data_IF_456308454675
#
_entry.id   IF_456308454675
#
_cell.length_a   1.000
_cell.length_b   1.000
_cell.length_c   1.000
_cell.angle_alpha   90.00
_cell.angle_beta   90.00
_cell.angle_gamma   90.00
#
_symmetry.space_group_name_H-M   'P 1'
#
loop_
_entity.id
_entity.type
_entity.pdbx_description
1 polymer ?
#
# COMPACT_ATOMS: atom_id res chain seq x y z
N UNK A 1 -16.14 81.33 -29.12
CA UNK A 1 -14.99 80.91 -29.41
C UNK A 1 -14.63 80.23 -28.02
N UNK A 2 -14.50 80.95 -26.95
CA UNK A 2 -13.83 80.62 -26.00
C UNK A 2 -14.52 79.23 -25.19
N UNK A 3 -15.45 79.20 -25.61
CA UNK A 3 -16.06 77.36 -24.55
C UNK A 3 -15.72 76.40 -25.51
N UNK A 4 -15.56 76.71 -26.72
CA UNK A 4 -14.71 75.43 -27.77
C UNK A 4 -13.53 75.32 -27.23
N UNK A 5 -12.70 75.99 -27.19
CA UNK A 5 -11.27 75.83 -26.92
C UNK A 5 -11.34 74.84 -25.47
N UNK A 6 -12.25 75.38 -24.42
CA UNK A 6 -11.47 75.28 -23.11
C UNK A 6 -12.16 73.33 -23.32
N UNK A 7 -13.41 72.88 -24.00
CA UNK A 7 -14.37 71.52 -24.35
C UNK A 7 -12.80 70.98 -25.14
N UNK A 8 -12.03 71.29 -26.08
CA UNK A 8 -11.01 70.65 -26.65
C UNK A 8 -9.77 70.31 -26.03
N UNK A 9 -9.47 71.74 -24.66
CA UNK A 9 -8.62 71.07 -23.98
C UNK A 9 -8.91 70.24 -23.36
N UNK A 10 -9.61 70.20 -22.46
CA UNK A 10 -10.24 69.31 -21.66
C UNK A 10 -10.47 67.50 -22.28
N UNK A 11 -11.08 67.49 -23.44
CA UNK A 11 -10.53 66.19 -23.91
C UNK A 11 -8.97 65.69 -24.11
N UNK A 12 -8.09 67.17 -24.27
CA UNK A 12 -6.91 66.17 -24.22
C UNK A 12 -6.08 65.88 -23.42
N UNK A 13 -6.44 66.66 -22.48
CA UNK A 13 -5.99 66.29 -20.89
C UNK A 13 -6.70 64.80 -20.31
N UNK A 14 -8.19 64.78 -21.25
CA UNK A 14 -8.39 63.27 -20.62
C UNK A 14 -7.62 62.41 -21.84
N UNK A 15 -7.80 62.63 -22.72
CA UNK A 15 -6.33 61.44 -23.61
C UNK A 15 -5.53 61.22 -23.47
N UNK A 16 -4.76 62.44 -22.74
CA UNK A 16 -3.04 62.09 -21.97
C UNK A 16 -3.48 61.26 -20.82
N UNK A 17 -4.21 61.55 -19.84
CA UNK A 17 -4.88 61.08 -18.37
C UNK A 17 -4.25 59.10 -19.26
N UNK A 18 -5.48 58.97 -20.12
CA UNK A 18 -5.70 57.70 -20.22
C UNK A 18 -4.30 56.94 -20.96
N UNK A 19 -3.33 57.74 -21.51
CA UNK A 19 -1.90 56.95 -22.13
C UNK A 19 -1.34 57.00 -21.37
N UNK A 20 -0.63 57.89 -20.20
CA UNK A 20 -0.16 57.50 -18.97
C UNK A 20 -0.91 56.61 -18.31
N UNK A 21 -2.06 56.45 -17.99
CA UNK A 21 -2.79 55.38 -17.55
C UNK A 21 -2.28 53.89 -18.19
N UNK A 22 -2.37 53.72 -19.51
CA UNK A 22 -1.71 52.33 -20.26
C UNK A 22 -0.73 52.32 -20.20
N UNK A 23 0.25 53.63 -20.38
CA UNK A 23 1.50 52.95 -20.32
C UNK A 23 2.13 52.86 -18.74
N UNK A 24 1.67 53.04 -17.64
CA UNK A 24 1.79 52.48 -16.40
C UNK A 24 1.33 51.69 -15.66
N UNK A 25 0.29 51.20 -16.49
CA UNK A 25 0.15 49.40 -16.55
C UNK A 25 0.79 48.47 -17.30
N UNK A 26 1.39 48.80 -18.12
CA UNK A 26 2.49 47.78 -19.11
C UNK A 26 3.19 47.17 -18.30
N UNK A 27 3.99 48.19 -17.33
CA UNK A 27 5.19 47.14 -16.47
C UNK A 27 5.08 46.38 -15.55
N UNK A 28 3.38 46.36 -15.02
CA UNK A 28 3.35 45.06 -13.87
C UNK A 28 2.69 44.35 -14.81
N UNK A 29 2.18 43.99 -16.16
CA UNK A 29 1.24 42.65 -16.73
C UNK A 29 2.73 42.42 -17.83
N UNK A 30 3.34 43.15 -17.85
CA UNK A 30 4.60 42.47 -18.79
C UNK A 30 5.69 41.84 -17.98
N UNK A 31 6.31 41.91 -16.77
CA UNK A 31 6.62 41.56 -15.38
C UNK A 31 6.42 39.98 -15.09
N UNK A 32 4.63 39.95 -15.29
CA UNK A 32 4.33 38.55 -14.99
C UNK A 32 4.04 37.48 -15.31
N UNK A 33 4.45 38.14 -16.84
CA UNK A 33 4.54 37.32 -18.82
C UNK A 33 5.33 37.36 -19.11
N UNK A 34 6.70 37.32 -18.09
CA UNK A 34 7.78 36.83 -18.60
C UNK A 34 8.61 35.58 -17.80
N UNK A 35 7.70 35.03 -16.79
CA UNK A 35 7.94 33.73 -16.47
C UNK A 35 6.97 32.41 -16.34
N UNK A 36 6.85 32.17 -17.59
CA UNK A 36 6.10 31.70 -18.46
C UNK A 36 6.48 30.94 -20.17
N UNK A 37 7.52 31.14 -20.45
CA UNK A 37 7.75 29.97 -21.19
C UNK A 37 8.85 29.30 -20.64
N UNK A 38 8.25 28.41 -19.30
CA UNK A 38 8.39 27.28 -19.39
C UNK A 38 7.57 26.42 -20.26
N UNK A 39 8.15 25.76 -20.96
CA UNK A 39 7.53 24.66 -22.02
C UNK A 39 7.47 23.50 -21.00
N UNK A 40 6.33 23.28 -20.16
CA UNK A 40 5.77 22.56 -18.87
C UNK A 40 4.97 21.52 -20.05
N UNK A 41 5.68 20.63 -20.78
CA UNK A 41 5.56 18.86 -21.47
C UNK A 41 4.57 18.51 -20.62
N UNK A 42 3.42 18.64 -20.47
CA UNK A 42 2.24 17.42 -19.40
C UNK A 42 2.84 15.94 -19.49
N UNK A 43 3.79 15.14 -18.56
CA UNK A 43 4.02 14.23 -18.75
C UNK A 43 3.52 13.25 -19.57
N UNK A 44 4.04 12.25 -20.44
CA UNK A 44 2.85 11.12 -21.41
C UNK A 44 3.08 10.24 -19.67
N UNK A 45 1.64 10.03 -19.94
CA UNK A 45 1.80 8.63 -18.53
C UNK A 45 1.61 6.99 -19.11
N UNK A 46 2.39 6.46 -18.91
CA UNK A 46 2.43 4.59 -19.32
C UNK A 46 1.27 4.53 -18.38
N UNK A 47 0.39 3.25 -18.54
CA UNK A 47 -0.16 2.63 -17.33
C UNK A 47 -0.77 1.05 -17.92
N UNK A 48 -1.23 0.50 -17.15
CA UNK A 48 -1.92 -0.73 -17.91
C UNK A 48 -3.77 -0.60 -17.15
N UNK A 49 -3.73 0.85 -16.06
CA UNK A 49 -5.19 0.86 -15.86
C UNK A 49 -5.34 2.28 -16.15
N UNK A 50 -5.91 3.04 -17.27
CA UNK A 50 -5.65 4.24 -17.49
C UNK A 50 -7.20 4.91 -16.52
N UNK A 51 -8.25 3.62 -16.16
CA UNK A 51 -9.09 4.01 -15.83
C UNK A 51 -9.16 4.88 -14.26
N UNK A 52 -7.74 4.56 -13.62
CA UNK A 52 -7.82 4.75 -12.21
C UNK A 52 -6.77 5.51 -12.31
N UNK A 53 -6.28 6.44 -13.77
CA UNK A 53 -5.61 7.31 -13.79
C UNK A 53 -6.81 8.42 -14.50
N UNK A 54 -6.94 10.08 -14.14
CA UNK A 54 -7.74 10.92 -14.72
C UNK A 54 -6.88 11.10 -15.89
N UNK A 55 -7.88 10.80 -16.85
CA UNK A 55 -8.03 11.20 -18.00
C UNK A 55 -8.07 12.49 -18.60
N UNK A 56 -8.08 13.56 -17.60
CA UNK A 56 -7.94 14.83 -17.86
C UNK A 56 -6.88 15.15 -17.32
N UNK A 57 -6.21 14.73 -17.03
CA UNK A 57 -4.17 14.76 -16.26
C UNK A 57 -3.25 14.66 -17.03
N UNK A 58 -3.45 14.86 -18.37
CA UNK A 58 -2.65 15.06 -19.54
C UNK A 58 -2.91 13.96 -20.66
N UNK A 59 -1.66 13.95 -21.59
CA UNK A 59 -1.48 12.31 -22.61
C UNK A 59 -1.09 10.97 -22.00
N UNK A 60 -1.95 10.04 -21.85
CA UNK A 60 -2.06 8.62 -21.55
C UNK A 60 -1.41 7.76 -22.82
N UNK A 61 -1.13 6.98 -22.55
CA UNK A 61 -0.87 5.32 -22.86
C UNK A 61 -1.21 4.70 -21.85
N UNK A 62 -1.92 3.76 -23.03
CA UNK A 62 -2.65 2.30 -22.60
C UNK A 62 -1.81 1.13 -22.66
N UNK A 63 -1.05 0.26 -21.81
CA UNK A 63 -0.34 -0.90 -22.37
C UNK A 63 -0.92 -1.80 -21.33
N UNK A 64 -0.81 -3.26 -22.41
CA UNK A 64 -1.17 -4.47 -21.67
C UNK A 64 -0.18 -4.39 -20.17
N UNK A 65 -0.79 -5.67 -19.72
CA UNK A 65 0.30 -6.08 -18.76
C UNK A 65 1.58 -7.27 -19.38
N UNK A 66 1.39 -7.48 -20.66
CA UNK A 66 2.30 -8.19 -21.12
C UNK A 66 3.51 -7.09 -21.68
N UNK A 67 2.82 -5.85 -22.00
CA UNK A 67 3.55 -4.91 -22.70
C UNK A 67 4.63 -3.98 -21.19
N UNK A 68 3.77 -3.87 -20.41
CA UNK A 68 4.31 -2.96 -18.90
C UNK A 68 5.45 -3.92 -18.91
N UNK A 69 5.32 -5.57 -18.42
CA UNK A 69 6.49 -6.39 -17.99
C UNK A 69 7.45 -6.60 -19.18
N UNK A 70 7.56 -6.09 -20.59
CA UNK A 70 8.19 -6.13 -21.44
C UNK A 70 9.03 -4.67 -21.12
N UNK A 71 8.58 -3.51 -21.13
CA UNK A 71 8.83 -2.36 -20.98
C UNK A 71 9.87 -2.69 -19.47
N UNK A 72 9.12 -2.84 -18.10
CA UNK A 72 10.02 -3.41 -16.86
C UNK A 72 11.42 -4.28 -16.97
N UNK A 73 11.19 -5.00 -18.19
CA UNK A 73 12.55 -5.92 -18.27
C UNK A 73 13.56 -5.43 -19.09
N UNK A 74 13.29 -4.06 -19.90
CA UNK A 74 14.17 -3.74 -20.45
C UNK A 74 14.29 -2.45 -20.15
N UNK A 75 13.92 -1.74 -18.81
CA UNK A 75 14.22 -0.85 -18.17
C UNK A 75 15.52 -1.65 -16.99
N UNK A 76 15.15 -2.52 -16.74
CA UNK A 76 16.03 -3.49 -15.47
C UNK A 76 17.16 -3.50 -16.65
N UNK A 77 16.90 -4.37 -17.57
CA UNK A 77 18.47 -4.10 -19.05
C UNK A 77 19.35 -3.03 -18.65
N UNK A 78 18.94 -2.17 -19.08
CA UNK A 78 19.34 -0.94 -20.04
C UNK A 78 19.74 0.21 -19.01
N UNK A 79 19.26 0.22 -17.79
CA UNK A 79 19.17 0.84 -16.68
C UNK A 79 18.11 2.56 -17.59
N UNK A 80 17.24 2.34 -18.32
CA UNK A 80 16.84 3.70 -19.31
C UNK A 80 15.30 3.97 -19.33
N UNK A 81 14.80 4.66 -19.09
CA UNK A 81 13.44 4.97 -19.37
C UNK A 81 12.82 6.01 -20.51
N UNK A 82 12.86 5.42 -21.59
CA UNK A 82 12.99 6.54 -23.20
C UNK A 82 11.86 5.71 -24.17
N UNK A 83 11.62 6.58 -24.75
CA UNK A 83 11.03 6.11 -25.96
C UNK A 83 11.49 4.88 -26.60
N UNK A 84 13.14 4.22 -26.48
CA UNK A 84 13.20 3.30 -27.08
C UNK A 84 12.87 1.86 -25.94
N UNK A 85 12.71 2.38 -24.97
CA UNK A 85 12.51 1.54 -23.69
C UNK A 85 10.99 1.12 -24.02
N UNK A 86 10.13 1.71 -24.21
CA UNK A 86 8.57 2.00 -24.52
C UNK A 86 8.04 1.41 -25.41
N UNK A 87 9.08 1.23 -26.84
CA UNK A 87 8.95 1.00 -27.99
C UNK A 87 8.97 -0.58 -28.00
N UNK A 88 9.87 -1.20 -27.10
CA UNK A 88 10.03 -2.92 -26.81
C UNK A 88 8.48 -3.22 -26.53
N UNK A 89 7.63 -2.65 -25.37
CA UNK A 89 6.70 -3.26 -25.09
C UNK A 89 5.20 -2.97 -25.87
N UNK A 90 5.43 -1.63 -26.72
CA UNK A 90 4.36 -1.21 -27.52
C UNK A 90 4.93 -0.61 -28.85
N UNK A 91 4.33 -1.90 -29.79
CA UNK A 91 4.61 -1.74 -31.00
C UNK A 91 4.13 -0.89 -32.57
N UNK A 92 3.02 -0.74 -31.74
CA UNK A 92 1.55 0.51 -32.70
C UNK A 92 2.28 1.54 -33.00
N UNK A 93 2.46 2.04 -34.45
CA UNK A 93 3.28 3.18 -35.39
C UNK A 93 2.11 4.51 -34.51
N UNK A 94 1.04 3.86 -34.75
CA UNK A 94 0.11 5.06 -34.26
C UNK A 94 1.05 5.84 -33.09
N UNK A 95 0.74 5.10 -31.64
CA UNK A 95 1.29 5.64 -30.56
C UNK A 95 2.55 5.79 -30.47
N UNK A 96 3.51 5.00 -31.44
CA UNK A 96 4.62 6.00 -31.14
C UNK A 96 4.98 7.21 -31.88
N UNK A 97 4.04 6.93 -32.72
CA UNK A 97 4.28 8.57 -33.87
C UNK A 97 3.70 9.82 -32.24
N UNK A 98 3.01 9.59 -31.68
CA UNK A 98 2.96 10.39 -30.44
C UNK A 98 3.97 10.44 -29.54
N UNK A 99 4.28 9.67 -28.97
CA UNK A 99 6.27 9.68 -28.34
C UNK A 99 7.14 10.68 -29.61
N UNK A 100 7.24 11.79 -29.30
CA UNK A 100 8.08 12.73 -30.27
C UNK A 100 9.52 12.42 -29.77
N UNK A 101 10.89 12.88 -29.75
CA UNK A 101 11.84 12.76 -29.87
C UNK A 101 12.88 13.00 -28.66
N UNK A 102 11.52 13.63 -27.95
CA UNK A 102 11.82 13.80 -26.45
C UNK A 102 10.87 14.75 -25.59
N UNK A 103 10.15 13.47 -24.87
CA UNK A 103 9.33 13.69 -24.35
C UNK A 103 9.35 13.77 -22.92
N UNK A 104 8.95 14.22 -21.97
CA UNK A 104 8.91 13.80 -20.35
C UNK A 104 7.90 12.73 -20.37
N UNK A 105 8.61 11.40 -20.40
CA UNK A 105 7.93 10.27 -20.25
C UNK A 105 7.53 9.82 -18.49
N UNK A 106 6.66 9.51 -18.21
CA UNK A 106 6.03 9.02 -16.63
C UNK A 106 5.47 7.50 -16.65
N UNK A 107 5.73 6.67 -16.22
CA UNK A 107 5.73 4.94 -15.85
C UNK A 107 5.12 4.97 -14.56
N UNK A 108 3.65 4.90 -14.59
CA UNK A 108 2.28 4.78 -13.20
C UNK A 108 3.25 3.15 -12.69
N UNK A 109 4.11 2.45 -11.74
CA UNK A 109 3.88 1.01 -11.67
C UNK A 109 3.69 0.65 -10.47
N UNK A 110 3.35 -0.45 -10.10
CA UNK A 110 3.06 -0.85 -8.47
C UNK A 110 4.63 -0.39 -7.89
N UNK A 111 4.44 -0.02 -6.56
CA UNK A 111 5.63 -0.13 -6.50
C UNK A 111 6.53 -0.82 -5.70
N UNK A 112 6.12 -2.07 -5.55
CA UNK A 112 6.95 -3.06 -5.21
C UNK A 112 7.10 -3.56 -6.60
N UNK A 113 7.30 -3.18 -7.81
CA UNK A 113 8.77 -3.47 -9.27
C UNK A 113 8.88 -2.33 -9.19
N UNK A 114 9.18 -1.31 -8.89
CA UNK A 114 10.20 -0.46 -8.93
C UNK A 114 10.71 -0.49 -7.77
N UNK A 115 10.69 -0.98 -6.36
CA UNK A 115 11.54 -1.47 -5.69
C UNK A 115 12.31 -2.71 -5.83
N UNK A 116 11.63 -3.90 -5.94
CA UNK A 116 12.39 -5.00 -6.05
C UNK A 116 12.70 -5.17 -7.48
N UNK A 117 11.87 -5.38 -8.34
CA UNK A 117 12.44 -5.54 -9.33
C UNK A 117 13.33 -4.87 -10.37
N UNK A 118 12.57 -3.48 -9.82
CA UNK A 118 13.84 -2.33 -10.99
C UNK A 118 15.08 -2.43 -9.97
N UNK A 119 14.95 -2.09 -8.80
CA UNK A 119 15.58 -2.14 -7.67
C UNK A 119 16.19 0.05 -7.87
N UNK A 120 15.35 0.49 -8.01
CA UNK A 120 15.30 2.26 -8.30
C UNK A 120 15.63 2.82 -7.59
N UNK A 121 16.87 3.64 -7.66
CA UNK A 121 17.35 4.79 -6.54
C UNK A 121 16.87 6.06 -6.52
N UNK A 122 16.31 6.11 -8.13
CA UNK A 122 15.68 7.86 -8.01
C UNK A 122 14.89 8.07 -7.69
N UNK A 123 14.86 9.41 -7.43
CA UNK A 123 14.09 10.35 -6.99
C UNK A 123 12.52 9.48 -7.28
N UNK A 124 11.65 9.23 -6.95
CA UNK A 124 10.00 8.96 -6.83
C UNK A 124 8.98 9.65 -7.13
N UNK A 125 7.84 9.76 -7.51
CA UNK A 125 6.53 10.47 -7.03
C UNK A 125 6.01 9.24 -6.58
N UNK A 126 4.73 9.63 -5.48
CA UNK A 126 3.71 8.96 -5.21
C UNK A 126 2.39 9.15 -6.00
N UNK A 127 1.76 8.52 -6.72
CA UNK A 127 0.20 8.69 -7.31
C UNK A 127 -0.73 8.54 -5.76
N UNK A 128 -1.99 8.91 -6.45
CA UNK A 128 -3.27 9.20 -5.55
C UNK A 128 -3.28 7.78 -4.47
N UNK A 129 -3.66 7.37 -3.19
CA UNK A 129 -4.02 6.63 -2.89
C UNK A 129 -5.20 5.90 -3.18
N UNK A 130 -5.19 4.89 -3.42
CA UNK A 130 -6.34 3.96 -3.79
C UNK A 130 -6.76 2.30 -2.57
N UNK A 131 -7.66 1.88 -3.00
CA UNK A 131 -8.12 0.47 -1.57
C UNK A 131 -8.05 -0.67 -2.62
N UNK A 132 -7.67 -2.24 -2.01
CA UNK A 132 -7.85 -3.25 -2.43
C UNK A 132 -9.21 -3.25 -2.13
N UNK A 133 -9.99 -4.24 -2.95
CA UNK A 133 -11.55 -4.65 -2.35
C UNK A 133 -11.30 -6.07 -3.08
N UNK A 134 -12.75 -6.99 -2.83
CA UNK A 134 -13.12 -8.15 -2.91
C UNK A 134 -14.46 -7.96 -3.93
N UNK A 135 -14.61 -8.06 -4.85
CA UNK A 135 -15.64 -8.65 -5.32
C UNK A 135 -15.60 -10.08 -5.71
N UNK A 136 -17.19 -10.57 -5.61
CA UNK A 136 -17.87 -11.43 -5.03
C UNK A 136 -19.40 -11.75 -5.15
N UNK A 137 -20.13 -12.98 -5.56
CA UNK A 137 -21.35 -12.47 -6.01
C UNK A 137 -22.28 -13.02 -4.48
N UNK A 138 -21.82 -12.35 -3.61
CA UNK A 138 -22.49 -12.33 -2.21
C UNK A 138 -21.74 -11.08 -1.32
N UNK A 139 -22.47 -10.76 0.06
CA UNK A 139 -21.66 -9.91 1.07
C UNK A 139 -20.84 -11.16 1.43
N UNK A 140 -19.69 -10.56 2.25
CA UNK A 140 -18.44 -11.32 2.34
C UNK A 140 -18.88 -11.55 4.16
N UNK A 141 -18.73 -12.34 5.03
CA UNK A 141 -18.85 -12.66 6.07
C UNK A 141 -17.65 -12.95 7.00
N UNK A 142 -17.04 -12.83 8.06
CA UNK A 142 -16.13 -13.88 8.69
C UNK A 142 -16.19 -15.49 8.65
N UNK A 143 -17.24 -15.97 8.20
CA UNK A 143 -17.45 -17.26 8.08
C UNK A 143 -17.03 -17.71 6.66
N UNK A 144 -16.49 -16.93 5.87
CA UNK A 144 -16.59 -17.17 4.56
C UNK A 144 -14.60 -16.98 4.18
N UNK A 145 -14.33 -17.15 5.23
CA UNK A 145 -12.89 -17.60 5.17
C UNK A 145 -11.82 -16.94 3.73
N UNK A 146 -12.20 -15.82 3.49
CA UNK A 146 -11.46 -14.97 1.57
C UNK A 146 -10.38 -15.64 1.85
N UNK A 147 -9.24 -15.64 2.87
CA UNK A 147 -8.01 -16.09 2.64
C UNK A 147 -7.91 -17.77 2.47
N UNK A 148 -8.86 -18.79 2.58
CA UNK A 148 -8.87 -19.93 1.78
C UNK A 148 -9.29 -20.28 0.85
N UNK A 149 -8.18 -19.55 -0.35
CA UNK A 149 -8.86 -19.72 -1.51
C UNK A 149 -8.69 -21.47 -2.29
N UNK A 150 -8.74 -22.29 -1.39
CA UNK A 150 -8.69 -23.98 -1.91
C UNK A 150 -9.59 -24.08 -2.75
N UNK A 151 -10.15 -24.10 -3.73
CA UNK A 151 -10.78 -24.91 -4.74
C UNK A 151 -11.79 -23.86 -5.51
N UNK A 152 -11.10 -22.06 -5.12
CA UNK A 152 -11.69 -21.01 -5.79
C UNK A 152 -11.10 -20.60 -7.33
N UNK A 153 -11.94 -20.01 -7.91
CA UNK A 153 -11.28 -19.29 -9.34
C UNK A 153 -11.51 -18.21 -8.50
N UNK A 154 -10.32 -17.71 -8.49
CA UNK A 154 -9.20 -16.70 -8.45
C UNK A 154 -8.84 -15.34 -9.11
N UNK A 155 -10.10 -14.37 -9.91
CA UNK A 155 -10.10 -13.25 -10.72
C UNK A 155 -8.60 -12.32 -10.88
N UNK A 156 -8.18 -11.88 -11.67
CA UNK A 156 -7.38 -10.27 -11.68
C UNK A 156 -7.70 -9.92 -13.13
N UNK A 157 -7.35 -8.17 -12.99
CA UNK A 157 -7.53 -7.92 -14.36
C UNK A 157 -6.00 -7.12 -14.38
N UNK A 158 -5.27 -6.96 -13.24
CA UNK A 158 -4.28 -5.60 -14.03
C UNK A 158 -3.39 -6.80 -12.56
N UNK A 159 -2.04 -6.40 -13.38
CA UNK A 159 -0.61 -6.43 -12.64
C UNK A 159 -0.64 -6.50 -11.15
N UNK A 160 -1.23 -4.85 -10.40
CA UNK A 160 -1.29 -4.82 -9.09
C UNK A 160 -2.18 -6.47 -7.98
N UNK A 161 -3.19 -6.24 -8.85
CA UNK A 161 -3.98 -7.46 -8.48
C UNK A 161 -3.49 -8.77 -8.38
N UNK A 162 -3.05 -8.69 -9.65
CA UNK A 162 -1.90 -10.49 -9.72
C UNK A 162 -0.52 -10.68 -8.40
N UNK A 163 -0.34 -9.39 -8.39
CA UNK A 163 0.74 -9.14 -6.93
C UNK A 163 -0.19 -9.48 -5.32
N UNK A 164 -0.86 -8.83 -5.54
CA UNK A 164 -2.05 -9.06 -3.98
C UNK A 164 -2.04 -9.88 -4.27
N UNK A 165 -1.98 -10.76 -4.64
CA UNK A 165 -3.37 -12.25 -5.16
C UNK A 165 -2.11 -13.34 -4.43
N UNK A 166 -0.85 -13.45 -5.03
CA UNK A 166 0.51 -14.01 -4.99
C UNK A 166 1.23 -13.53 -3.31
N UNK A 167 0.88 -12.36 -2.83
CA UNK A 167 1.10 -12.26 -1.27
C UNK A 167 0.03 -12.92 -0.58
N UNK A 168 -1.04 -12.82 -0.91
CA UNK A 168 -2.07 -13.56 -0.26
C UNK A 168 -2.24 -14.93 -0.21
N UNK A 169 -1.60 -15.50 -1.38
CA UNK A 169 -1.41 -17.03 -1.14
C UNK A 169 0.15 -17.83 -0.41
N UNK A 170 1.21 -17.00 -0.66
CA UNK A 170 2.27 -16.86 0.46
C UNK A 170 2.09 -16.65 1.48
N UNK A 171 1.64 -15.58 2.00
CA UNK A 171 1.17 -15.08 3.27
C UNK A 171 0.51 -16.12 4.12
N UNK A 172 -0.49 -16.96 3.28
CA UNK A 172 -1.19 -18.12 4.07
C UNK A 172 -0.76 -19.60 4.05
N UNK A 173 0.28 -19.37 3.28
CA UNK A 173 0.87 -20.84 2.97
C UNK A 173 0.20 -21.99 2.02
N UNK A 174 -1.01 -21.21 1.52
CA UNK A 174 -1.66 -21.72 0.08
C UNK A 174 -0.60 -22.91 -0.96
N UNK A 175 -1.13 -24.00 -1.17
CA UNK A 175 -0.46 -24.35 -2.57
C UNK A 175 -0.98 -23.90 -3.53
N UNK A 176 -0.61 -23.41 -4.09
CA UNK A 176 -0.93 -22.38 -5.58
C UNK A 176 -1.19 -23.32 -6.95
N UNK A 177 -1.14 -24.74 -6.99
CA UNK A 177 -1.96 -25.72 -7.41
C UNK A 177 -3.36 -25.88 -6.91
N UNK A 178 -3.29 -25.68 -6.00
CA UNK A 178 -5.10 -25.61 -5.15
C UNK A 178 -5.70 -24.41 -5.53
N UNK A 179 -4.85 -23.27 -5.76
CA UNK A 179 -5.78 -22.24 -6.45
C UNK A 179 -6.29 -21.64 -7.76
N UNK A 180 -7.16 -21.81 -8.71
CA UNK A 180 -7.47 -21.75 -9.52
C UNK A 180 -7.49 -19.84 -9.87
N UNK A 181 -6.26 -19.65 -10.42
CA UNK A 181 -6.20 -17.97 -10.35
C UNK A 181 -6.67 -17.75 -12.03
N UNK A 182 -7.50 -16.51 -12.40
CA UNK A 182 -7.91 -16.29 -13.70
C UNK A 182 -7.37 -14.81 -14.34
N UNK A 183 -6.47 -14.50 -15.18
CA UNK A 183 -6.80 -13.63 -15.82
C UNK A 183 -8.23 -12.69 -16.27
N UNK A 184 -8.74 -12.10 -16.49
CA UNK A 184 -10.07 -11.71 -17.06
C UNK A 184 -10.12 -9.96 -17.71
N UNK A 185 -10.85 -9.52 -17.81
CA UNK A 185 -11.17 -8.57 -18.57
C UNK A 185 -12.09 -7.42 -18.35
N UNK A 186 -12.16 -6.19 -19.00
CA UNK A 186 -13.70 -5.51 -18.20
C UNK A 186 -15.04 -5.90 -19.08
N UNK A 187 -15.14 -6.74 -20.10
CA UNK A 187 -16.14 -7.46 -20.69
C UNK A 187 -16.38 -8.87 -20.64
N UNK A 188 -15.34 -9.46 -19.38
CA UNK A 188 -15.66 -10.60 -18.69
C UNK A 188 -17.13 -9.80 -17.61
N UNK A 189 -16.81 -8.92 -16.66
CA UNK A 189 -17.75 -7.94 -16.06
C UNK A 189 -18.99 -8.06 -16.31
N UNK A 190 -19.05 -7.99 -17.64
CA UNK A 190 -20.86 -7.76 -18.11
C UNK A 190 -21.12 -8.94 -18.21
N UNK A 191 -20.54 -9.96 -18.00
CA UNK A 191 -21.05 -11.46 -18.10
C UNK A 191 -22.04 -11.67 -16.85
N UNK A 192 -23.31 -12.17 -17.14
CA UNK A 192 -24.13 -12.33 -15.97
C UNK A 192 -23.67 -13.83 -15.07
N UNK A 193 -23.14 -14.61 -15.84
CA UNK A 193 -22.42 -16.06 -15.44
C UNK A 193 -21.14 -15.94 -14.44
N UNK A 194 -21.36 -16.45 -13.62
CA UNK A 194 -20.70 -16.84 -12.85
C UNK A 194 -19.18 -17.48 -13.32
N UNK A 195 -18.16 -16.44 -13.42
CA UNK A 195 -17.09 -17.11 -14.21
C UNK A 195 -15.87 -17.24 -13.00
N UNK A 196 -15.89 -16.19 -11.92
CA UNK A 196 -15.18 -16.49 -10.54
C UNK A 196 -15.72 -16.55 -9.24
N UNK A 197 -15.06 -16.97 -8.18
CA UNK A 197 -15.38 -16.81 -6.90
C UNK A 197 -14.94 -15.45 -6.02
N UNK A 198 -13.75 -14.97 -6.26
CA UNK A 198 -13.32 -13.64 -5.52
C UNK A 198 -12.52 -12.84 -7.05
N UNK A 199 -12.84 -11.82 -7.00
CA UNK A 199 -12.01 -10.42 -7.64
C UNK A 199 -11.16 -9.88 -7.02
N UNK A 200 -10.23 -9.86 -6.75
CA UNK A 200 -9.30 -8.87 -5.78
C UNK A 200 -8.55 -7.88 -6.62
N UNK A 201 -9.20 -6.15 -6.51
CA UNK A 201 -8.63 -5.35 -7.71
C UNK A 201 -8.20 -4.26 -6.67
N UNK A 202 -7.33 -3.42 -7.21
CA UNK A 202 -7.09 -1.86 -6.78
C UNK A 202 -7.70 -0.79 -7.32
N UNK A 203 -7.98 -0.22 -6.41
CA UNK A 203 -9.24 0.81 -7.24
C UNK A 203 -8.40 2.26 -6.78
N UNK A 204 -8.06 3.45 -7.50
CA UNK A 204 -7.78 4.34 -6.77
C UNK A 204 -8.84 5.03 -6.29
N UNK A 205 -9.12 5.94 -5.64
CA UNK A 205 -10.00 6.51 -4.73
C UNK A 205 -10.53 7.69 -5.72
N UNK A 206 -11.63 7.63 -6.00
CA UNK A 206 -12.15 8.83 -6.99
C UNK A 206 -11.93 8.97 -8.38
N UNK A 207 -11.39 7.66 -8.65
CA UNK A 207 -11.29 7.18 -10.32
C UNK A 207 -12.64 6.82 -11.19
N UNK A 208 -12.09 6.62 -12.16
CA UNK A 208 -13.11 6.19 -12.78
C UNK A 208 -13.30 4.38 -13.42
N UNK A 209 -12.42 4.29 -12.77
CA UNK A 209 -12.48 2.91 -12.26
C UNK A 209 -13.33 1.86 -11.29
N UNK A 210 -12.95 3.09 -10.01
CA UNK A 210 -14.30 3.00 -9.05
C UNK A 210 -15.14 2.72 -9.71
N UNK A 211 -15.78 3.78 -10.29
CA UNK A 211 -16.91 4.27 -10.70
C UNK A 211 -17.58 3.01 -11.60
N UNK A 212 -16.88 2.65 -12.39
CA UNK A 212 -17.04 1.28 -13.15
C UNK A 212 -17.26 0.28 -12.55
N UNK A 213 -16.28 -0.25 -11.61
CA UNK A 213 -16.65 -1.35 -10.70
C UNK A 213 -17.86 -1.03 -9.77
N UNK A 214 -18.39 -0.01 -9.26
CA UNK A 214 -19.31 0.03 -8.28
C UNK A 214 -20.72 0.10 -9.34
N UNK A 215 -20.57 0.10 -10.77
CA UNK A 215 -21.78 0.14 -11.35
C UNK A 215 -22.20 -1.93 -12.05
N UNK A 216 -20.93 -2.30 -11.31
CA UNK A 216 -21.15 -3.72 -11.73
C UNK A 216 -21.86 -4.55 -11.00
N UNK A 217 -22.51 -5.61 -11.23
CA UNK A 217 -23.66 -6.99 -10.41
C UNK A 217 -23.02 -7.66 -9.75
N UNK A 218 -21.92 -7.57 -9.01
CA UNK A 218 -20.75 -7.96 -8.02
C UNK A 218 -20.74 -7.05 -6.47
N UNK A 219 -21.16 -7.66 -5.51
CA UNK A 219 -20.65 -7.37 -4.52
C UNK A 219 -19.80 -6.96 -4.09
N UNK A 220 -19.58 -5.61 -3.43
CA UNK A 220 -18.14 -4.93 -3.21
C UNK A 220 -17.73 -5.27 -1.93
N UNK A 221 -17.32 -6.10 -1.23
CA UNK A 221 -16.39 -6.59 -0.16
C UNK A 221 -15.19 -5.75 0.14
N UNK A 222 -15.02 -5.10 1.51
CA UNK A 222 -13.42 -5.19 1.91
C UNK A 222 -13.15 -6.65 2.70
N UNK A 223 -11.80 -6.88 2.51
CA UNK A 223 -11.04 -8.28 3.40
C UNK A 223 -11.68 -8.52 4.43
N UNK A 224 -12.10 -9.65 4.74
CA UNK A 224 -12.81 -10.14 5.96
C UNK A 224 -11.48 -11.02 6.89
N UNK A 225 -11.84 -10.98 8.39
CA UNK A 225 -10.73 -12.41 8.48
C UNK A 225 -8.93 -12.62 7.90
N UNK A 226 -8.57 -11.48 7.77
CA UNK A 226 -7.17 -11.46 6.94
C UNK A 226 -6.02 -10.70 8.01
N UNK A 227 -5.43 -10.95 8.30
CA UNK A 227 -3.95 -10.60 8.79
C UNK A 227 -3.23 -9.88 7.85
N UNK A 228 -2.90 -8.73 7.77
CA UNK A 228 -2.05 -7.72 6.92
C UNK A 228 -0.50 -7.91 6.89
N UNK A 229 -0.99 -8.49 8.06
CA UNK A 229 1.33 -8.22 8.63
C UNK A 229 1.85 -9.78 7.52
N UNK A 230 0.69 -10.66 7.07
CA UNK A 230 0.96 -11.45 6.51
C UNK A 230 1.46 -11.46 4.55
N UNK A 231 0.34 -10.82 4.67
CA UNK A 231 0.60 -9.95 3.21
C UNK A 231 1.84 -8.99 2.95
N UNK A 232 2.11 -8.34 4.14
CA UNK A 232 2.98 -7.33 4.09
C UNK A 232 4.71 -7.86 4.60
N UNK A 233 4.84 -9.57 4.50
CA UNK A 233 5.90 -10.13 4.29
C UNK A 233 6.23 -10.53 3.66
N UNK A 234 5.33 -10.52 1.85
CA UNK A 234 5.90 -10.88 1.13
C UNK A 234 5.18 -9.49 -0.19
N UNK A 235 4.72 -8.32 0.30
CA UNK A 235 4.30 -6.98 -0.22
C UNK A 235 4.44 -5.89 0.71
N UNK A 236 5.23 -5.60 0.97
CA UNK A 236 5.03 -4.11 2.03
C UNK A 236 5.03 -3.31 1.85
N UNK A 237 4.08 -2.92 0.27
CA UNK A 237 4.01 -1.09 0.39
C UNK A 237 2.31 -1.13 0.41
N UNK A 238 2.13 -1.84 1.68
CA UNK A 238 0.39 -1.69 1.75
C UNK A 238 0.51 -1.41 3.23
N UNK A 239 -0.95 -0.82 3.33
CA UNK A 239 -1.06 0.09 4.57
C UNK A 239 -2.56 -0.39 5.36
N UNK A 240 -1.93 -0.78 6.57
CA UNK A 240 -3.34 -1.12 6.97
C UNK A 240 -4.62 0.06 6.98
N UNK A 241 -5.41 -0.37 6.95
CA UNK A 241 -7.13 0.75 6.95
C UNK A 241 -8.02 -0.18 6.82
N UNK A 242 -8.78 0.06 8.26
CA UNK A 242 -10.73 -0.53 8.42
C UNK A 242 -11.40 0.70 8.39
N UNK A 243 -12.00 0.03 7.17
CA UNK A 243 -13.25 1.34 6.76
C UNK A 243 -14.21 0.43 6.14
N UNK A 244 -15.28 0.81 5.92
CA UNK A 244 -16.49 0.16 4.64
C UNK A 244 -16.42 0.91 3.46
N UNK A 245 -16.68 0.10 2.21
CA UNK A 245 -16.55 0.53 0.76
C UNK A 245 -17.50 1.65 0.97
N UNK A 246 -18.68 1.37 1.27
CA UNK A 246 -19.64 2.65 1.48
C UNK A 246 -19.16 4.14 1.59
N UNK A 247 -18.42 4.04 2.69
CA UNK A 247 -17.60 5.37 3.03
C UNK A 247 -16.63 6.10 1.86
N UNK A 248 -15.95 5.13 1.36
CA UNK A 248 -15.03 5.82 0.25
C UNK A 248 -16.08 5.65 -1.24
N UNK A 249 -17.05 5.10 -1.29
CA UNK A 249 -17.96 5.39 -2.20
C UNK A 249 -18.94 6.34 -2.02
N UNK A 250 -19.67 6.87 -1.08
CA UNK A 250 -20.15 8.03 -0.71
C UNK A 250 -19.21 9.13 -0.92
N UNK A 251 -17.76 9.06 -0.14
CA UNK A 251 -16.82 10.32 -0.77
C UNK A 251 -16.62 11.05 -1.93
N UNK A 252 -16.46 9.62 -2.68
CA UNK A 252 -16.17 10.06 -4.65
C UNK A 252 -17.47 10.50 -4.96
N UNK A 253 -18.46 10.32 -4.81
CA UNK A 253 -19.85 10.93 -4.92
C UNK A 253 -20.59 12.62 -4.58
N UNK A 254 -19.68 12.96 -3.10
CA UNK A 254 -19.97 14.43 -2.75
C UNK A 254 -18.61 15.26 -3.40
N UNK A 255 -17.54 14.31 -3.65
CA UNK A 255 -16.52 15.35 -4.58
C UNK A 255 -17.17 16.02 -5.82
N UNK A 256 -17.74 14.75 -6.20
CA UNK A 256 -18.52 15.44 -7.90
C UNK A 256 -19.37 16.26 -7.97
N UNK A 257 -20.76 16.09 -6.78
CA UNK A 257 -21.43 17.03 -6.45
C UNK A 257 -21.32 17.97 -6.03
N UNK A 258 -20.28 18.89 -6.39
CA UNK A 258 -20.44 19.80 -5.77
C UNK A 258 -20.89 21.06 -6.89
N UNK A 259 -22.03 20.99 -7.21
CA UNK A 259 -22.39 22.49 -7.56
C UNK A 259 -23.99 22.21 -7.89
N UNK A 260 -24.77 21.10 -7.92
CA UNK A 260 -26.12 21.18 -7.91
C UNK A 260 -26.73 20.46 -6.93
N UNK A 261 -27.75 21.37 -6.54
CA UNK A 261 -28.46 21.08 -5.60
C UNK A 261 -30.06 20.39 -6.06
N UNK A 262 -30.16 19.45 -6.44
CA UNK A 262 -30.54 18.65 -6.40
C UNK A 262 -30.78 16.90 -6.90
N UNK A 263 -31.66 16.70 -5.57
CA UNK A 263 -32.35 15.14 -5.46
C UNK A 263 -31.60 13.90 -5.33
N UNK A 264 -32.26 12.90 -4.22
CA UNK A 264 -32.37 11.63 -4.44
C UNK A 264 -32.39 10.94 -5.35
N UNK A 265 -31.40 10.23 -5.77
CA UNK A 265 -30.90 9.40 -6.72
C UNK A 265 -30.84 7.89 -5.85
N UNK A 266 -32.21 7.70 -5.89
CA UNK A 266 -32.37 6.32 -5.30
C UNK A 266 -31.83 5.02 -6.19
N UNK A 267 -29.94 5.34 -6.13
CA UNK A 267 -29.29 4.82 -6.88
C UNK A 267 -29.23 2.69 -6.87
N UNK A 268 -29.94 1.99 -7.63
CA UNK A 268 -30.21 0.20 -7.76
C UNK A 268 -29.03 -0.19 -7.23
N UNK A 269 -27.87 0.45 -7.38
CA UNK A 269 -26.38 -0.60 -7.07
C UNK A 269 -26.20 0.11 -5.97
N UNK A 270 -26.07 0.67 -5.05
CA UNK A 270 -25.75 0.90 -3.32
C UNK A 270 -25.96 -0.13 -2.60
N UNK A 271 -26.71 -1.33 -3.27
CA UNK A 271 -27.14 -2.61 -2.68
C UNK A 271 -25.68 -3.18 -2.54
N UNK A 272 -25.00 -3.25 -3.73
CA UNK A 272 -23.83 -4.09 -4.25
C UNK A 272 -23.24 -3.70 -2.94
N UNK A 273 -23.07 -2.66 -2.49
CA UNK A 273 -21.43 -1.91 -2.04
C UNK A 273 -21.58 -1.99 -0.49
N UNK A 274 -20.51 -2.80 0.13
CA UNK A 274 -20.33 -3.22 1.46
C UNK A 274 -20.65 -2.21 2.18
N UNK A 275 -21.68 -2.24 3.35
CA UNK A 275 -21.46 -1.14 4.32
C UNK A 275 -20.67 -1.67 5.76
N UNK A 276 -20.26 -2.74 5.82
CA UNK A 276 -19.24 -3.79 6.66
C UNK A 276 -17.99 -3.40 6.84
N UNK A 277 -17.58 -2.67 8.28
CA UNK A 277 -16.48 -2.48 8.68
C UNK A 277 -15.43 -3.45 8.09
N UNK A 278 -14.51 -3.55 7.27
CA UNK A 278 -13.74 -4.55 7.10
C UNK A 278 -12.49 -3.89 7.09
N UNK A 279 -11.29 -4.92 6.44
CA UNK A 279 -9.53 -4.16 5.72
C UNK A 279 -9.82 -3.83 4.53
N UNK A 280 -9.19 -2.64 4.08
CA UNK A 280 -9.32 -2.10 3.10
C UNK A 280 -7.77 -1.67 2.60
N UNK A 281 -6.72 -2.87 2.20
CA UNK A 281 -5.43 -2.78 2.44
C UNK A 281 -5.30 -0.71 1.52
N UNK A 282 -4.47 0.04 1.79
CA UNK A 282 -4.28 1.29 1.19
C UNK A 282 -3.19 0.67 0.19
N UNK A 283 -2.78 1.17 -0.90
CA UNK A 283 -1.69 1.83 -1.68
C UNK A 283 -1.34 2.81 -2.57
N UNK A 284 -0.16 3.02 -3.14
CA UNK A 284 -0.39 4.69 -3.86
C UNK A 284 0.90 3.66 -5.13
N UNK A 285 0.27 3.96 -5.99
CA UNK A 285 1.61 3.70 -7.09
C UNK A 285 2.47 4.52 -7.25
N UNK A 286 3.52 4.03 -7.66
CA UNK A 286 4.95 4.78 -8.17
C UNK A 286 4.92 5.51 -9.20
N UNK A 287 5.09 6.73 -9.20
CA UNK A 287 5.46 7.88 -10.54
C UNK A 287 6.96 7.62 -11.10
N UNK A 288 7.44 6.83 -11.95
CA UNK A 288 8.87 6.56 -12.27
C UNK A 288 9.07 7.69 -13.42
N UNK A 289 9.76 8.39 -13.58
CA UNK A 289 10.21 9.40 -14.81
C UNK A 289 11.77 8.82 -15.17
N UNK A 290 12.46 8.30 -14.05
CA UNK A 290 13.90 7.85 -14.31
C UNK A 290 14.39 6.23 -13.76
N UNK A 291 15.14 6.05 -13.99
CA UNK A 291 15.75 4.65 -13.70
C UNK A 291 17.14 4.71 -13.21
N UNK A 292 17.21 4.60 -11.58
CA UNK A 292 19.13 4.42 -11.27
C UNK A 292 19.33 3.40 -10.21
N UNK A 293 19.83 2.07 -10.70
CA UNK A 293 20.19 1.07 -10.63
C UNK A 293 21.24 1.27 -10.20
N UNK A 294 22.23 1.97 -9.05
CA UNK A 294 23.33 1.79 -8.74
C UNK A 294 23.89 0.67 -8.19
N UNK A 295 24.54 -0.37 -9.00
CA UNK A 295 25.39 -1.42 -8.64
C UNK A 295 26.47 -0.78 -7.73
N UNK A 296 26.60 -0.41 -6.85
CA UNK A 296 28.03 0.23 -6.06
C UNK A 296 28.89 -0.75 -6.47
N UNK A 297 29.72 -1.20 -7.14
CA UNK A 297 30.75 -1.41 -6.63
C UNK A 297 31.56 -1.50 -5.83
N UNK A 298 31.90 -2.07 -4.99
CA UNK A 298 33.20 -1.30 -3.78
C UNK A 298 32.73 -0.82 -2.66
N UNK A 299 32.01 -1.14 -1.35
CA UNK A 299 32.32 -0.66 -0.29
C UNK A 299 34.09 -0.32 -0.38
N UNK A 300 34.17 1.06 0.16
CA UNK A 300 35.72 1.07 1.04
C UNK A 300 36.06 0.12 2.04
N UNK A 301 37.74 -0.32 2.11
CA UNK A 301 37.88 -1.06 3.04
C UNK A 301 37.51 0.25 4.40
N UNK A 302 37.49 -0.51 6.00
CA UNK A 302 37.29 0.00 6.96
C UNK A 302 37.69 1.47 7.59
N UNK A 303 38.85 1.60 7.10
CA UNK A 303 40.51 2.16 7.01
C UNK A 303 40.53 3.31 6.86
N UNK A 304 39.58 4.24 6.28
CA UNK A 304 39.29 5.29 5.61
C UNK A 304 38.75 6.63 6.86
N UNK A 305 38.70 6.37 7.89
CA UNK A 305 38.52 7.38 8.89
C UNK A 305 38.87 7.33 10.37
N UNK A 306 40.16 7.72 10.16
CA UNK A 306 41.28 7.49 11.50
C UNK A 306 40.93 8.49 12.49
N UNK A 307 40.76 7.82 13.52
CA UNK A 307 41.25 8.62 14.62
C UNK A 307 40.79 9.81 15.73
N UNK A 308 40.56 10.28 16.33
CA UNK A 308 40.71 11.17 17.45
C UNK A 308 39.58 11.60 17.86
N UNK A 309 38.50 11.29 19.43
CA UNK A 309 39.20 11.19 20.38
C UNK A 309 38.70 10.65 21.94
N UNK A 310 39.06 10.62 22.67
CA UNK A 310 38.90 9.92 24.44
C UNK A 310 37.70 10.58 25.04
N UNK A 311 37.03 9.42 25.80
CA UNK A 311 36.52 9.77 27.38
C UNK A 311 35.99 10.87 27.75
N UNK A 312 34.84 10.50 28.37
CA UNK A 312 34.45 11.51 29.69
C UNK A 312 33.13 11.39 29.49
N UNK A 313 32.08 10.64 30.34
CA UNK A 313 32.22 10.34 32.14
C UNK A 313 31.80 8.80 32.46
N UNK A 314 32.64 8.19 33.62
CA UNK A 314 31.95 7.11 34.43
C UNK A 314 31.13 8.05 35.71
N UNK A 315 30.26 6.95 36.25
CA UNK A 315 29.80 7.30 37.68
C UNK A 315 28.60 8.33 37.81
N UNK A 316 27.79 7.70 38.21
CA UNK A 316 26.84 7.69 39.42
C UNK A 316 25.90 6.14 40.21
N UNK A 317 26.72 6.18 41.17
CA UNK A 317 26.01 4.76 42.02
C UNK A 317 24.99 4.89 42.92
N UNK A 318 24.00 4.15 42.62
CA UNK A 318 22.80 3.71 43.68
C UNK A 318 23.01 4.20 45.32
N UNK A 319 21.68 4.07 45.82
CA UNK A 319 21.38 3.11 46.79
C UNK A 319 20.19 2.24 46.49
N UNK A 320 20.26 1.20 46.93
CA UNK A 320 19.35 0.45 47.33
C UNK A 320 18.20 0.48 48.06
N UNK A 321 16.86 -0.33 47.96
CA UNK A 321 15.91 -0.88 48.69
C UNK A 321 14.77 -1.09 48.51
N UNK A 322 14.57 -2.10 48.10
CA UNK A 322 13.37 -3.52 48.46
C UNK A 322 13.44 -4.60 47.73
N UNK A 323 13.58 -5.55 48.40
CA UNK A 323 13.52 -7.30 48.39
C UNK A 323 11.53 -7.02 47.96
N UNK A 324 11.37 -7.76 47.24
CA UNK A 324 10.01 -8.93 46.95
C UNK A 324 9.48 -8.03 45.93
N UNK A 325 8.55 -8.82 44.89
CA UNK A 325 8.39 -10.58 45.31
C UNK A 325 8.43 -10.97 43.27
N UNK A 326 9.02 -11.98 43.78
CA UNK A 326 9.38 -12.56 42.30
C UNK A 326 7.65 -12.93 41.67
N UNK A 327 7.27 -12.39 39.93
CA UNK A 327 6.48 -13.30 39.48
C UNK A 327 5.49 -12.29 38.80
N UNK A 328 5.58 -12.40 37.30
CA UNK A 328 4.45 -11.80 36.32
C UNK A 328 3.13 -12.27 37.06
N UNK A 329 2.11 -11.25 37.29
CA UNK A 329 0.77 -12.07 37.82
C UNK A 329 0.10 -12.77 36.37
N UNK A 330 -0.38 -13.91 36.32
CA UNK A 330 -1.36 -14.67 36.00
C UNK A 330 -2.51 -13.46 35.78
N UNK A 331 -3.11 -13.86 34.71
CA UNK A 331 -4.31 -12.96 34.29
C UNK A 331 -5.00 -13.48 33.52
N UNK A 332 -6.54 -12.92 32.87
CA UNK A 332 -7.06 -14.03 32.28
C UNK A 332 -6.77 -13.21 30.41
N UNK A 333 -6.15 -13.78 29.89
CA UNK A 333 -6.50 -13.65 28.40
C UNK A 333 -7.80 -13.38 27.77
N UNK A 334 -8.19 -12.54 27.09
CA UNK A 334 -9.21 -12.45 26.67
C UNK A 334 -10.46 -11.81 27.34
N UNK A 335 -10.53 -11.30 28.57
CA UNK A 335 -11.01 -10.47 29.71
C UNK A 335 -10.13 -9.86 30.75
N UNK A 336 -9.91 -8.87 31.37
CA UNK A 336 -9.52 -8.61 32.19
C UNK A 336 -9.89 -8.62 33.52
N UNK A 337 -10.96 -8.50 33.66
CA UNK A 337 -11.98 -8.47 34.64
C UNK A 337 -12.26 -9.28 35.46
N UNK A 338 -11.97 -11.00 34.20
CA UNK A 338 -11.67 -12.20 35.15
C UNK A 338 -10.41 -12.09 36.10
N UNK A 339 -10.21 -12.52 37.79
CA UNK A 339 -9.41 -12.84 38.74
C UNK A 339 -9.53 -14.35 39.08
N UNK A 340 -10.42 -15.09 38.30
CA UNK A 340 -10.22 -16.59 38.86
C UNK A 340 -9.81 -16.98 37.69
N UNK A 341 -8.41 -18.49 38.10
CA UNK A 341 -8.51 -19.36 36.58
C UNK A 341 -9.49 -20.38 36.18
N UNK A 342 -10.37 -20.77 36.89
CA UNK A 342 -11.34 -21.43 36.76
C UNK A 342 -12.19 -21.33 35.84
N UNK A 343 -12.78 -19.47 36.36
CA UNK A 343 -13.39 -18.90 35.32
C UNK A 343 -13.17 -18.53 33.98
N UNK A 344 -11.93 -17.98 34.29
CA UNK A 344 -11.16 -17.86 32.73
C UNK A 344 -10.75 -19.03 31.82
N UNK A 345 -10.39 -20.39 32.24
CA UNK A 345 -10.31 -21.08 31.43
C UNK A 345 -11.74 -21.88 30.89
N UNK A 346 -12.69 -22.01 32.06
CA UNK A 346 -13.93 -22.23 31.80
C UNK A 346 -14.43 -21.52 29.97
N UNK A 347 -14.74 -23.20 29.52
CA UNK A 347 -15.99 -22.26 28.34
C UNK A 347 -17.25 -21.60 28.30
N UNK A 348 -17.72 -21.46 29.89
CA UNK A 348 -19.07 -21.09 30.01
C UNK A 348 -18.95 -19.49 31.26
N UNK A 349 -19.78 -18.97 31.02
CA UNK A 349 -20.17 -18.07 32.50
C UNK A 349 -20.57 -18.72 33.59
N UNK A 350 -20.70 -17.87 34.70
CA UNK A 350 -20.78 -18.62 35.91
C UNK A 350 -22.14 -19.20 36.05
N UNK A 351 -23.21 -18.45 35.15
CA UNK A 351 -24.47 -18.78 35.13
C UNK A 351 -24.54 -20.06 33.92
N UNK A 352 -23.67 -20.56 33.48
CA UNK A 352 -23.47 -22.09 32.83
C UNK A 352 -24.13 -21.98 30.75
N UNK A 353 -24.44 -20.22 30.55
CA UNK A 353 -24.18 -20.02 29.70
C UNK A 353 -22.71 -19.83 28.57
N UNK A 354 -23.01 -20.62 27.07
CA UNK A 354 -21.58 -20.48 26.44
C UNK A 354 -21.14 -18.95 26.31
N UNK A 355 -19.01 -18.35 26.78
CA UNK A 355 -18.89 -17.50 26.48
C UNK A 355 -18.94 -17.53 25.33
N UNK A 356 -19.38 -16.06 24.73
CA UNK A 356 -18.92 -15.30 23.24
C UNK A 356 -17.39 -14.80 22.85
N UNK A 357 -16.73 -14.77 23.84
CA UNK A 357 -15.20 -15.22 24.13
C UNK A 357 -14.16 -15.66 23.93
N UNK A 358 -12.84 -15.84 23.47
CA UNK A 358 -11.97 -16.67 23.72
C UNK A 358 -11.20 -16.38 25.32
N UNK A 359 -10.86 -16.78 26.27
CA UNK A 359 -10.41 -16.53 27.32
C UNK A 359 -9.19 -17.67 27.78
N UNK A 360 -8.25 -17.34 28.33
CA UNK A 360 -6.81 -18.31 28.86
C UNK A 360 -6.35 -17.55 30.00
N UNK A 361 -6.24 -18.40 31.12
CA UNK A 361 -5.39 -17.99 32.10
C UNK A 361 -4.10 -18.31 31.42
N UNK A 362 -3.31 -17.49 31.82
CA UNK A 362 -1.65 -17.39 31.04
C UNK A 362 -0.89 -15.92 31.92
N UNK A 363 0.37 -16.19 32.00
CA UNK A 363 1.36 -15.25 32.75
C UNK A 363 1.76 -14.17 32.00
N UNK A 364 1.82 -12.92 32.41
CA UNK A 364 2.14 -12.06 31.66
C UNK A 364 3.62 -11.77 32.10
N UNK A 365 4.09 -11.88 30.65
CA UNK A 365 6.05 -11.57 30.40
C UNK A 365 5.94 -10.13 31.61
N UNK A 366 7.45 -10.61 32.48
CA UNK A 366 7.68 -9.33 32.90
C UNK A 366 9.16 -8.58 32.47
N UNK A 367 9.76 -9.93 31.75
CA UNK A 367 11.07 -9.65 31.20
C UNK A 367 11.23 -10.45 30.05
N UNK A 368 11.84 -10.05 28.77
CA UNK A 368 12.02 -10.28 27.03
C UNK A 368 12.32 -11.56 27.76
N UNK A 369 13.39 -12.18 28.59
CA UNK A 369 13.52 -13.77 28.47
C UNK A 369 12.78 -14.29 28.90
N UNK A 370 11.62 -13.94 29.24
CA UNK A 370 10.29 -15.35 29.45
C UNK A 370 9.82 -15.30 28.74
N UNK A 371 10.20 -15.02 27.19
CA UNK A 371 9.33 -14.88 26.19
C UNK A 371 10.19 -16.12 25.22
N UNK A 372 9.05 -16.67 24.39
CA UNK A 372 9.40 -18.15 23.86
C UNK A 372 10.65 -17.58 22.44
N UNK A 373 10.52 -16.45 22.08
CA UNK A 373 11.04 -15.78 20.41
C UNK A 373 11.92 -14.93 20.86
N UNK A 374 11.96 -14.91 22.06
CA UNK A 374 13.13 -13.09 22.30
C UNK A 374 14.40 -13.80 21.77
N UNK A 375 15.15 -12.90 20.95
CA UNK A 375 16.31 -12.48 20.42
C UNK A 375 16.68 -14.00 19.37
N UNK A 376 15.60 -14.38 18.78
CA UNK A 376 15.03 -15.46 18.09
C UNK A 376 16.02 -15.62 16.75
N UNK A 377 15.83 -14.22 16.36
CA UNK A 377 16.93 -13.29 15.44
C UNK A 377 18.34 -13.05 15.66
N UNK A 378 18.87 -14.04 15.05
CA UNK A 378 20.25 -13.38 15.36
C UNK A 378 21.11 -12.59 14.27
N UNK A 379 20.61 -12.38 13.22
CA UNK A 379 21.11 -12.08 12.32
C UNK A 379 21.48 -10.59 12.33
N UNK A 380 21.00 -10.34 13.08
CA UNK A 380 21.54 -8.03 13.65
C UNK A 380 21.11 -8.14 14.62
N UNK A 381 21.58 -7.16 15.72
CA UNK A 381 21.74 -6.90 16.81
C UNK A 381 19.60 -6.02 17.23
N UNK A 382 18.93 -6.92 17.58
CA UNK A 382 17.40 -6.70 18.08
C UNK A 382 17.71 -7.01 19.39
N UNK A 383 15.86 -6.96 19.79
CA UNK A 383 15.58 -6.92 20.60
C UNK A 383 13.85 -7.66 20.75
N UNK A 384 13.48 -8.24 19.67
CA UNK A 384 12.87 -8.74 18.75
C UNK A 384 11.88 -10.14 19.94
N UNK A 385 11.05 -10.09 19.79
CA UNK A 385 10.09 -11.37 20.30
C UNK A 385 10.33 -11.52 21.87
N UNK A 386 10.42 -10.24 22.04
CA UNK A 386 10.41 -9.78 23.82
C UNK A 386 9.20 -9.65 23.86
N UNK A 387 8.97 -8.97 25.41
CA UNK A 387 8.22 -8.80 26.93
C UNK A 387 8.01 -7.55 25.63
N UNK A 388 6.64 -6.80 25.47
CA UNK A 388 5.43 -5.50 24.71
C UNK A 388 4.92 -5.20 26.10
N UNK A 389 4.43 -4.10 25.61
CA UNK A 389 3.95 -2.90 26.61
C UNK A 389 2.75 -3.88 26.98
N UNK A 390 1.72 -4.05 28.16
CA UNK A 390 0.77 -4.70 28.58
C UNK A 390 1.10 -6.16 29.05
N UNK A 391 2.39 -7.15 28.61
CA UNK A 391 2.97 -7.63 29.16
C UNK A 391 2.05 -8.85 28.64
N UNK A 392 2.45 -9.12 26.96
CA UNK A 392 2.75 -9.84 26.21
C UNK A 392 3.82 -10.20 25.63
N UNK A 393 3.95 -11.07 25.00
CA UNK A 393 5.26 -11.70 24.23
C UNK A 393 4.73 -11.29 23.08
N UNK A 394 6.24 -10.23 22.29
CA UNK A 394 5.89 -10.44 20.83
C UNK A 394 6.24 -11.94 20.11
N UNK A 395 5.45 -12.10 19.26
CA UNK A 395 5.48 -13.59 18.26
C UNK A 395 5.42 -12.80 16.51
N UNK A 396 6.56 -13.76 16.35
CA UNK A 396 6.24 -13.33 15.03
C UNK A 396 5.46 -13.78 14.16
N UNK A 397 5.21 -13.10 12.89
CA UNK A 397 4.00 -13.20 11.88
C UNK A 397 3.66 -14.40 11.32
N UNK A 398 2.54 -14.82 11.06
CA UNK A 398 1.87 -15.95 11.33
C UNK A 398 1.18 -17.08 12.14
N UNK A 399 2.48 -16.68 13.55
CA UNK A 399 1.56 -17.58 14.92
C UNK A 399 1.05 -17.11 15.38
N UNK A 400 -0.06 -18.01 15.44
CA UNK A 400 -1.35 -17.74 16.69
C UNK A 400 -1.22 -17.28 18.15
N UNK A 401 -1.80 -16.40 18.33
CA UNK A 401 -1.65 -15.75 19.99
C UNK A 401 -2.48 -16.70 20.47
N UNK A 402 -2.46 -17.70 21.62
CA UNK A 402 -3.47 -17.93 22.46
C UNK A 402 -3.58 -17.57 23.81
N UNK A 403 -2.85 -16.65 24.46
CA UNK A 403 -2.38 -16.08 25.77
C UNK A 403 -1.29 -14.98 25.51
N UNK A 404 -0.91 -14.57 26.86
CA UNK A 404 0.01 -13.30 27.04
C UNK A 404 1.43 -13.80 26.39
N UNK A 405 1.57 -15.48 27.09
CA UNK A 405 3.27 -15.93 26.84
C UNK A 405 2.90 -17.25 25.92
N UNK A 406 1.65 -17.92 25.50
CA UNK A 406 1.07 -18.81 24.93
C UNK A 406 0.74 -18.72 23.59
N UNK A 407 1.09 -19.98 22.64
CA UNK A 407 1.19 -19.69 20.93
C UNK A 407 0.72 -20.60 20.47
N UNK A 408 0.49 -21.17 19.44
CA UNK A 408 0.79 -22.59 18.32
C UNK A 408 1.14 -21.73 17.11
N UNK A 409 2.30 -22.63 17.04
CA UNK A 409 3.20 -22.15 15.74
C UNK A 409 3.03 -23.36 14.31
N UNK A 410 1.32 -24.17 14.57
CA UNK A 410 2.05 -25.51 14.05
C UNK A 410 0.65 -25.05 12.60
N UNK A 411 1.04 -26.18 11.42
CA UNK A 411 0.05 -25.86 10.32
C UNK A 411 -0.36 -24.25 10.18
N UNK A 412 -0.98 -23.68 9.42
CA UNK A 412 -1.22 -22.03 9.12
C UNK A 412 -0.83 -20.87 9.94
N UNK A 413 -0.58 -21.54 11.18
CA UNK A 413 0.04 -20.57 12.34
C UNK A 413 2.11 -20.60 12.40
N UNK A 414 2.28 -21.71 11.00
CA UNK A 414 3.81 -21.41 11.05
C UNK A 414 4.61 -20.12 11.45
N UNK A 415 5.19 -19.86 11.54
CA UNK A 415 6.19 -18.71 11.51
C UNK A 415 6.75 -18.45 10.01
N UNK A 416 6.01 -17.44 9.89
CA UNK A 416 7.25 -16.57 8.96
C UNK A 416 8.62 -16.32 9.07
N UNK A 417 9.60 -16.67 7.67
CA UNK A 417 10.81 -16.29 8.26
C UNK A 417 11.26 -16.33 6.83
N UNK A 418 12.27 -15.33 6.63
CA UNK A 418 13.17 -14.91 5.42
C UNK A 418 13.92 -15.83 5.10
N UNK A 419 14.53 -16.79 6.17
CA UNK A 419 15.86 -17.58 5.40
C UNK A 419 15.53 -19.36 6.72
N UNK A 420 14.22 -19.38 6.25
CA UNK A 420 13.66 -20.98 6.68
C UNK A 420 14.32 -22.44 6.43
N UNK A 421 15.27 -22.06 6.04
CA UNK A 421 16.00 -23.38 5.26
C UNK A 421 16.86 -23.92 6.68
N UNK A 422 17.69 -23.34 7.43
CA UNK A 422 18.60 -22.81 8.70
C UNK A 422 17.76 -23.04 9.63
N UNK A 423 17.00 -23.73 10.30
CA UNK A 423 15.96 -24.49 11.45
C UNK A 423 16.92 -24.18 12.83
N UNK A 424 18.73 -23.72 12.80
CA UNK A 424 19.25 -23.32 13.44
C UNK A 424 19.47 -21.84 14.20
N UNK A 425 18.83 -21.62 12.98
CA UNK A 425 19.01 -20.09 13.10
C UNK A 425 17.79 -18.95 12.75
N UNK A 426 16.68 -19.04 12.36
CA UNK A 426 15.76 -19.04 12.27
C UNK A 426 15.60 -17.44 11.97
N UNK A 427 15.54 -17.08 10.71
CA UNK A 427 15.38 -15.70 10.61
C UNK A 427 13.63 -15.02 10.61
N UNK A 428 13.05 -15.11 11.35
CA UNK A 428 11.40 -14.69 11.41
C UNK A 428 11.14 -13.30 11.35
N UNK A 429 9.97 -13.04 10.36
CA UNK A 429 9.48 -12.47 10.07
C UNK A 429 8.42 -11.65 11.75
N UNK A 430 8.90 -10.50 12.19
CA UNK A 430 7.62 -9.63 12.82
C UNK A 430 7.28 -8.42 12.37
N UNK A 431 6.05 -7.68 13.19
CA UNK A 431 5.29 -6.46 12.91
C UNK A 431 6.25 -5.57 12.31
N UNK A 432 6.23 -4.72 11.21
CA UNK A 432 7.08 -3.79 10.94
C UNK A 432 8.21 -3.93 10.72
N UNK A 433 8.87 -5.40 10.45
CA UNK A 433 10.36 -5.41 10.35
C UNK A 433 10.38 -4.71 9.29
N UNK A 434 9.82 -4.57 8.19
CA UNK A 434 10.42 -4.20 6.83
C UNK A 434 11.67 -2.74 7.23
N UNK A 435 11.70 -1.97 7.95
CA UNK A 435 12.17 -0.84 8.39
C UNK A 435 13.23 -0.98 9.04
N UNK A 436 13.27 -2.03 9.76
CA UNK A 436 14.66 -2.23 10.86
C UNK A 436 15.40 -3.33 9.52
N UNK A 437 14.66 -4.17 8.60
CA UNK A 437 15.69 -4.66 7.60
C UNK A 437 16.62 -3.76 6.71
N UNK A 438 15.78 -3.16 6.00
CA UNK A 438 16.24 -2.19 5.71
C UNK A 438 17.30 -1.41 6.08
N UNK A 439 17.34 -0.78 7.26
CA UNK A 439 17.84 0.10 8.61
C UNK A 439 19.62 -1.46 8.38
N UNK A 440 19.50 -2.73 8.51
CA UNK A 440 20.52 -3.54 8.40
C UNK A 440 20.78 -4.16 7.33
N UNK A 441 20.18 -3.33 5.81
CA UNK A 441 20.75 -3.73 4.85
C UNK A 441 20.59 -5.44 4.87
N UNK A 442 19.53 -6.15 5.74
CA UNK A 442 19.42 -7.34 4.94
C UNK A 442 18.13 -7.53 4.18
N UNK A 443 17.52 -9.09 3.81
CA UNK A 443 16.56 -9.12 2.46
C UNK A 443 14.93 -8.57 3.29
N UNK A 444 14.43 -7.72 2.70
CA UNK A 444 12.89 -7.23 3.25
C UNK A 444 12.25 -7.39 2.65
N UNK A 445 12.29 -8.86 2.05
CA UNK A 445 11.03 -9.43 1.17
C UNK A 445 11.25 -11.34 1.71
N UNK A 446 10.67 -11.97 1.71
CA UNK A 446 10.65 -13.70 2.03
C UNK A 446 11.29 -14.26 0.79
N UNK A 447 10.45 -13.72 -0.26
CA UNK A 447 10.86 -14.20 -1.86
C UNK A 447 10.31 -12.96 -2.63
N UNK A 448 10.55 -13.33 -3.95
CA UNK A 448 10.01 -12.49 -5.22
C UNK A 448 8.65 -12.78 -5.59
N UNK A 449 7.67 -12.39 -5.48
CA UNK A 449 6.49 -12.20 -6.57
C UNK A 449 6.72 -12.53 -8.02
N UNK A 450 6.13 -12.93 -9.13
CA UNK A 450 6.45 -12.72 -10.12
C UNK A 450 4.88 -11.53 -10.79
N UNK A 451 5.88 -11.09 -11.70
CA UNK A 451 4.74 -9.63 -11.94
C UNK A 451 4.16 -10.23 -13.66
N UNK A 452 5.20 -11.18 -14.05
CA UNK A 452 4.35 -11.52 -15.35
C UNK A 452 3.04 -12.15 -15.96
N UNK A 453 2.11 -12.49 -14.58
CA UNK A 453 1.12 -13.02 -14.77
C UNK A 453 1.26 -14.33 -15.31
N UNK A 454 0.13 -14.94 -14.83
CA UNK A 454 -0.11 -16.44 -15.56
C UNK A 454 -1.22 -16.12 -16.87
N UNK A 455 -0.53 -16.21 -17.79
CA UNK A 455 -0.95 -16.11 -19.31
C UNK A 455 -1.43 -17.42 -19.73
#
# INVERSE_FOLDING_TARGET
>A
MYKTYISVLLLFIISISIIIQYNIAKPAVAEAALAAEHFINNPITISENVLNIDAKSGDHIIASGKNIADIVDNMKRTNRFNKDTVSVGIKESSILATIRSDTNLQLLIDPYINYYVLKNTASVGNYKEGIFVCLSHKVLSDSDCIWDLKNKVVAYLFMSDYLFIQALIKGYNLDINDVYIRKITYTDLQNTEKIFDYLFTYMVMDSEYMNFICEQRYYINGIKDVDIHRIKAYYPFIKENYNTVKYYYGKSKESKNGNDGSNEINNKNDIYVSSVRSLLPIMSYTIVSSVENFITRLEMPDDYLEAVKEAYYTSDKKPSGSSGSKGGYYGCYGNSEITGKFECDSYYNIDGTPKAYYSLWDKRCVADAECPYYKSNTNYPNNRGGCINGGFCEFPVGVKRLGYTKYSDTNLNTPLCYNCEDKKKPDYVFENDFNERTKYKLNTIISLLDYRGYE
#
